data_IF_214491256106
#
_entry.id   IF_214491256106
#
_cell.length_a   1.000
_cell.length_b   1.000
_cell.length_c   1.000
_cell.angle_alpha   90.00
_cell.angle_beta   90.00
_cell.angle_gamma   90.00
#
_symmetry.space_group_name_H-M   'P 1'
#
loop_
_entity.id
_entity.type
_entity.pdbx_description
1 polymer ?
#
# COMPACT_ATOMS: atom_id res chain seq x y z
N UNK A 1 -18.26 2.26 -19.09
CA UNK A 1 -18.90 3.53 -19.25
C UNK A 1 -17.38 4.45 -19.36
N UNK A 2 -17.17 4.81 -20.18
CA UNK A 2 -15.46 5.41 -20.71
C UNK A 2 -15.67 7.18 -19.68
N UNK A 3 -15.00 6.70 -18.80
CA UNK A 3 -14.98 7.61 -17.09
C UNK A 3 -13.69 8.77 -17.86
N UNK A 4 -13.07 8.73 -18.73
CA UNK A 4 -12.03 9.72 -19.47
C UNK A 4 -12.99 9.74 -20.77
N UNK A 5 -12.91 10.65 -21.47
CA UNK A 5 -13.03 11.41 -22.45
C UNK A 5 -11.82 11.89 -23.20
N UNK A 6 -10.79 12.59 -23.11
CA UNK A 6 -9.47 13.17 -23.62
C UNK A 6 -8.20 12.41 -22.53
N UNK A 7 -7.63 12.17 -23.50
CA UNK A 7 -5.82 12.10 -23.15
C UNK A 7 -5.39 13.28 -23.39
N UNK A 8 -4.47 13.67 -22.46
CA UNK A 8 -3.40 14.86 -22.79
C UNK A 8 -2.55 14.14 -22.72
N UNK A 9 -1.31 14.01 -23.64
CA UNK A 9 0.17 13.58 -23.52
C UNK A 9 0.86 15.18 -23.26
N UNK A 10 1.59 14.91 -22.05
CA UNK A 10 2.62 15.84 -22.11
C UNK A 10 4.02 16.05 -22.86
N UNK A 11 4.55 16.39 -23.92
CA UNK A 11 5.46 15.67 -24.35
C UNK A 11 6.73 16.88 -24.78
N UNK A 12 8.03 16.69 -24.62
CA UNK A 12 9.01 17.74 -24.55
C UNK A 12 10.11 16.65 -25.55
N UNK A 13 11.00 16.41 -25.15
CA UNK A 13 12.27 16.10 -25.64
C UNK A 13 11.81 14.05 -26.57
N UNK A 14 12.21 14.34 -27.87
CA UNK A 14 11.75 13.25 -28.38
C UNK A 14 9.75 13.49 -29.21
N UNK A 15 9.48 13.95 -28.48
CA UNK A 15 7.43 14.53 -28.60
C UNK A 15 7.36 13.86 -29.83
N UNK A 16 7.71 14.20 -31.24
CA UNK A 16 7.59 14.14 -32.40
C UNK A 16 7.21 12.66 -32.81
N UNK A 17 8.27 11.45 -32.10
CA UNK A 17 7.88 10.41 -31.47
C UNK A 17 7.28 9.84 -31.16
N UNK A 18 6.93 10.00 -30.01
CA UNK A 18 5.35 10.10 -29.44
C UNK A 18 4.63 10.17 -30.26
N UNK A 19 4.42 11.48 -30.91
CA UNK A 19 3.22 12.01 -31.50
C UNK A 19 3.19 10.92 -33.08
N UNK A 20 3.93 10.71 -33.73
CA UNK A 20 4.17 9.82 -34.80
C UNK A 20 3.68 8.42 -34.39
N UNK A 21 4.08 8.06 -33.57
CA UNK A 21 3.54 6.14 -32.84
C UNK A 21 1.81 6.50 -32.49
N UNK A 22 1.71 7.31 -32.25
CA UNK A 22 -0.09 7.47 -31.17
C UNK A 22 -0.53 8.40 -31.69
N UNK A 23 -0.36 9.20 -33.23
CA UNK A 23 -1.36 10.07 -33.63
C UNK A 23 -2.59 10.78 -32.78
N UNK A 24 -3.42 10.65 -33.37
CA UNK A 24 -4.72 11.51 -32.48
C UNK A 24 -5.29 10.35 -31.55
N UNK A 25 -5.22 9.07 -31.44
CA UNK A 25 -5.41 7.71 -30.74
C UNK A 25 -6.50 7.07 -31.24
N UNK A 26 -6.73 7.36 -32.18
CA UNK A 26 -7.79 6.58 -33.09
C UNK A 26 -7.44 4.86 -33.25
N UNK A 27 -6.57 4.31 -33.29
CA UNK A 27 -5.65 3.62 -33.63
C UNK A 27 -6.24 2.93 -32.29
N UNK A 28 -5.79 3.44 -30.99
CA UNK A 28 -6.09 2.72 -29.66
C UNK A 28 -7.47 2.66 -29.22
N UNK A 29 -8.40 3.46 -29.77
CA UNK A 29 -9.91 4.10 -29.70
C UNK A 29 -9.74 4.99 -28.74
N UNK A 30 -8.89 5.94 -28.70
CA UNK A 30 -8.86 6.81 -28.03
C UNK A 30 -9.08 8.23 -28.52
N UNK A 31 -8.83 9.23 -27.89
CA UNK A 31 -8.63 10.63 -28.37
C UNK A 31 -8.01 11.91 -27.79
N UNK A 32 -6.40 12.00 -28.07
CA UNK A 32 -5.12 12.15 -27.81
C UNK A 32 -4.97 13.34 -28.31
N UNK A 33 -4.79 14.66 -27.25
CA UNK A 33 -4.16 15.36 -27.40
C UNK A 33 -3.27 15.99 -26.65
N UNK A 34 -2.01 16.61 -27.15
CA UNK A 34 -0.39 17.08 -27.02
C UNK A 34 -0.36 18.55 -26.20
N UNK A 35 0.19 18.14 -25.44
CA UNK A 35 0.87 19.47 -24.71
C UNK A 35 2.56 19.23 -24.91
N UNK A 36 2.57 20.64 -25.75
CA UNK A 36 3.91 20.53 -26.09
C UNK A 36 4.80 21.49 -25.35
N UNK A 37 5.99 20.64 -24.36
CA UNK A 37 7.07 21.64 -23.97
C UNK A 37 7.55 22.30 -24.97
N UNK A 38 7.69 23.53 -24.34
CA UNK A 38 9.23 24.17 -25.30
C UNK A 38 10.15 24.22 -24.55
N UNK A 39 10.05 23.83 -23.48
CA UNK A 39 11.45 24.09 -22.42
C UNK A 39 10.72 22.90 -21.25
N UNK A 40 11.82 22.35 -20.30
CA UNK A 40 11.36 21.43 -19.23
C UNK A 40 10.63 22.11 -18.14
N UNK A 41 9.46 21.62 -17.91
CA UNK A 41 8.55 22.56 -16.72
C UNK A 41 7.99 21.58 -15.64
N UNK A 42 9.52 20.46 -15.28
CA UNK A 42 9.08 19.91 -14.26
C UNK A 42 7.83 19.03 -14.45
N UNK A 43 7.81 18.11 -13.34
CA UNK A 43 6.70 17.12 -13.53
C UNK A 43 5.21 17.45 -13.11
N UNK A 44 5.09 19.01 -13.13
CA UNK A 44 3.41 19.81 -12.78
C UNK A 44 3.20 20.71 -13.93
N UNK A 45 4.45 21.74 -13.95
CA UNK A 45 4.36 22.90 -14.53
C UNK A 45 3.45 23.26 -15.86
N UNK A 46 3.42 21.83 -16.60
CA UNK A 46 2.77 21.70 -17.64
C UNK A 46 1.12 22.32 -17.05
N UNK A 47 0.68 21.40 -16.36
CA UNK A 47 -0.65 21.19 -14.99
C UNK A 47 -1.73 22.97 -14.94
N UNK A 48 -0.09 23.87 -14.78
CA UNK A 48 -0.77 25.53 -14.81
C UNK A 48 -0.76 26.08 -16.11
N UNK A 49 -0.74 25.34 -17.08
CA UNK A 49 -0.41 25.66 -18.69
C UNK A 49 -1.45 25.48 -19.38
N UNK A 50 -2.44 23.97 -18.54
CA UNK A 50 -3.61 23.96 -19.15
C UNK A 50 -4.81 24.59 -18.46
N UNK A 51 -5.51 25.28 -19.24
CA UNK A 51 -6.68 26.20 -19.12
C UNK A 51 -8.00 24.82 -18.74
N UNK A 52 -8.16 24.33 -19.37
CA UNK A 52 -9.34 22.76 -19.82
C UNK A 52 -9.28 21.67 -19.22
N UNK A 53 -8.30 22.20 -17.84
CA UNK A 53 -8.04 21.20 -16.09
C UNK A 53 -9.68 21.58 -15.70
N UNK A 54 -10.55 21.45 -16.11
CA UNK A 54 -11.59 22.12 -14.71
C UNK A 54 -12.33 21.25 -13.95
N UNK A 55 -12.21 19.75 -14.04
CA UNK A 55 -12.36 18.95 -13.48
C UNK A 55 -11.42 18.13 -12.84
N UNK A 56 -11.90 17.27 -11.89
CA UNK A 56 -11.30 16.45 -11.55
C UNK A 56 -10.36 15.34 -12.53
N UNK A 57 -9.18 14.88 -12.59
CA UNK A 57 -8.55 14.88 -13.27
C UNK A 57 -7.37 13.48 -12.61
N UNK A 58 -7.08 12.55 -13.89
CA UNK A 58 -5.91 11.55 -13.55
C UNK A 58 -4.37 11.89 -14.42
N UNK A 59 -3.77 12.12 -13.31
CA UNK A 59 -2.30 12.29 -14.06
C UNK A 59 -1.31 10.70 -13.17
N UNK A 60 -0.89 10.68 -14.77
CA UNK A 60 -0.09 9.36 -14.69
C UNK A 60 1.24 9.42 -15.28
N UNK A 61 2.23 9.33 -14.85
CA UNK A 61 3.55 9.02 -15.10
C UNK A 61 4.19 8.03 -16.43
N UNK A 62 4.52 8.63 -17.31
CA UNK A 62 4.22 8.00 -18.66
C UNK A 62 5.44 6.62 -18.47
N UNK A 63 6.15 6.29 -17.53
CA UNK A 63 7.06 5.25 -17.24
C UNK A 63 6.41 4.17 -16.32
N UNK A 64 5.35 4.44 -15.85
CA UNK A 64 4.67 2.95 -14.80
C UNK A 64 3.60 2.50 -16.00
N UNK A 65 3.63 0.97 -15.37
CA UNK A 65 2.89 0.42 -15.35
C UNK A 65 1.45 -0.02 -14.67
N UNK A 66 0.83 -0.12 -14.68
CA UNK A 66 -0.52 0.29 -13.63
C UNK A 66 -2.07 -1.07 -14.24
N UNK A 67 -2.53 -1.97 -13.11
CA UNK A 67 -3.79 -1.97 -13.18
C UNK A 67 -4.26 -2.14 -12.14
N UNK A 68 -5.38 -1.00 -11.81
CA UNK A 68 -6.06 -0.74 -10.54
C UNK A 68 -6.94 -0.57 -10.77
N UNK A 69 -8.62 -0.71 -10.04
CA UNK A 69 -9.17 -0.29 -9.81
C UNK A 69 -10.03 1.25 -9.90
N UNK A 70 -9.59 1.44 -11.32
CA UNK A 70 -10.19 3.08 -11.23
C UNK A 70 -11.32 3.34 -10.80
N UNK A 71 -12.22 2.48 -10.48
CA UNK A 71 -13.45 3.08 -10.05
C UNK A 71 -13.47 3.05 -8.51
N UNK A 72 -12.93 1.97 -7.75
CA UNK A 72 -12.71 2.24 -6.18
C UNK A 72 -12.17 3.08 -6.33
N UNK A 73 -10.39 3.62 -6.93
CA UNK A 73 -9.92 4.67 -6.77
C UNK A 73 -10.50 6.52 -6.95
N UNK A 74 -11.69 6.11 -7.82
CA UNK A 74 -12.36 7.57 -8.03
C UNK A 74 -13.58 7.65 -7.19
N UNK A 75 -14.04 6.51 -6.61
CA UNK A 75 -15.33 6.31 -5.26
C UNK A 75 -14.05 6.71 -4.45
N UNK A 76 -13.15 6.12 -3.93
CA UNK A 76 -12.55 6.74 -2.56
C UNK A 76 -12.27 8.32 -2.70
N UNK A 77 -11.93 9.02 -3.65
CA UNK A 77 -11.81 10.36 -3.78
C UNK A 77 -12.55 10.78 -3.66
N UNK A 78 -13.77 10.78 -4.35
CA UNK A 78 -14.96 11.47 -4.40
C UNK A 78 -15.36 11.43 -2.56
N UNK A 79 -15.54 10.25 -1.90
CA UNK A 79 -16.08 10.22 -0.68
C UNK A 79 -15.04 11.20 0.21
N UNK A 80 -13.87 11.04 0.06
CA UNK A 80 -12.87 11.95 0.57
C UNK A 80 -13.00 13.42 0.03
N UNK A 81 -13.96 14.13 -0.93
CA UNK A 81 -13.79 15.03 -1.00
C UNK A 81 -12.03 16.28 -1.26
N UNK A 82 -11.46 14.33 -1.56
CA UNK A 82 -9.94 15.47 -1.87
C UNK A 82 -9.78 16.23 -2.68
N UNK A 83 -8.51 16.73 -2.47
CA UNK A 83 -8.05 18.16 -3.36
C UNK A 83 -6.76 16.66 -4.22
N UNK A 84 -6.14 16.30 -3.33
CA UNK A 84 -5.66 14.93 -4.23
C UNK A 84 -5.62 13.40 -3.64
N UNK A 85 -5.56 12.93 -4.43
CA UNK A 85 -5.67 11.26 -4.06
C UNK A 85 -4.77 10.76 -4.63
N UNK A 86 -3.42 9.93 -4.07
CA UNK A 86 -2.39 9.57 -4.09
C UNK A 86 -2.69 7.78 -4.45
N UNK A 87 -2.46 6.93 -5.23
CA UNK A 87 -2.26 6.03 -4.99
C UNK A 87 -0.85 5.65 -4.45
N UNK A 88 -0.94 4.62 -3.41
CA UNK A 88 0.02 4.31 -2.48
C UNK A 88 -0.10 2.76 -2.24
N UNK A 89 1.24 2.23 -2.26
CA UNK A 89 1.70 0.74 -2.56
C UNK A 89 2.82 0.65 -1.49
N UNK A 90 2.55 -1.08 -1.11
CA UNK A 90 3.89 -1.38 -0.51
C UNK A 90 4.86 -2.02 -1.38
N UNK A 91 6.04 -1.97 -1.20
CA UNK A 91 6.99 -2.20 -2.04
C UNK A 91 8.36 -2.86 -1.94
N UNK A 92 9.09 -3.44 -2.33
CA UNK A 92 10.39 -4.47 -1.51
C UNK A 92 11.64 -3.24 -2.00
N UNK A 93 11.55 -2.11 -1.95
CA UNK A 93 12.82 -0.96 -2.17
C UNK A 93 12.28 0.57 -1.37
N UNK A 94 11.67 0.16 -0.31
CA UNK A 94 11.29 1.67 0.61
C UNK A 94 12.03 2.50 0.73
N UNK A 95 13.33 1.99 1.50
CA UNK A 95 14.14 2.75 1.93
C UNK A 95 14.58 3.62 0.94
N UNK A 96 14.60 3.77 -0.94
CA UNK A 96 14.59 4.11 -2.06
C UNK A 96 13.65 5.04 -2.27
N UNK A 97 12.16 5.15 -1.75
CA UNK A 97 11.32 6.01 -2.25
C UNK A 97 10.58 6.62 -1.19
N UNK A 98 9.47 7.55 -1.46
CA UNK A 98 9.13 8.79 -0.57
C UNK A 98 8.07 8.07 0.08
N UNK A 99 7.85 8.25 1.25
CA UNK A 99 7.02 7.62 1.85
C UNK A 99 5.60 8.49 2.32
N UNK A 100 4.63 7.23 2.48
CA UNK A 100 3.03 8.74 2.53
C UNK A 100 3.22 8.16 4.39
N UNK A 101 2.81 9.44 5.38
CA UNK A 101 2.39 9.49 6.61
C UNK A 101 0.62 9.53 6.63
N UNK A 102 0.23 8.88 7.13
CA UNK A 102 -1.50 8.97 7.10
C UNK A 102 -1.87 9.33 9.17
N UNK A 103 -2.83 10.06 8.87
CA UNK A 103 -3.60 10.51 9.89
C UNK A 103 -4.35 8.85 10.88
N UNK A 104 -3.73 8.73 12.07
CA UNK A 104 -4.80 7.53 12.63
C UNK A 104 -5.55 8.40 13.23
N UNK A 105 -7.00 8.30 13.69
CA UNK A 105 -7.78 8.35 14.65
C UNK A 105 -8.12 7.48 15.58
N UNK A 106 -8.44 8.37 17.27
CA UNK A 106 -8.60 7.36 18.16
C UNK A 106 -9.45 6.57 17.89
N UNK A 107 -10.26 5.14 18.46
CA UNK A 107 -11.52 4.52 17.90
C UNK A 107 -12.74 5.19 18.09
N UNK A 108 -13.94 5.12 17.55
CA UNK A 108 -14.93 5.98 17.81
C UNK A 108 -15.89 5.45 18.48
N UNK A 109 -15.83 3.97 19.12
CA UNK A 109 -16.64 3.35 19.90
C UNK A 109 -15.43 2.59 21.10
N UNK A 110 -16.28 2.28 22.64
CA UNK A 110 -15.24 1.96 23.46
C UNK A 110 -14.55 0.49 22.76
N UNK A 111 -13.15 -0.02 23.22
CA UNK A 111 -12.95 -1.49 22.48
C UNK A 111 -13.14 -1.27 20.90
N UNK A 112 -12.81 -0.17 20.04
CA UNK A 112 -12.55 -0.34 18.43
C UNK A 112 -11.23 -0.43 18.26
N UNK A 113 -11.22 -0.27 16.83
CA UNK A 113 -9.49 0.01 16.45
C UNK A 113 -9.18 1.55 16.24
N UNK A 114 -7.96 1.88 16.53
CA UNK A 114 -7.60 3.13 16.05
C UNK A 114 -8.28 3.03 14.51
N UNK A 115 -8.32 3.85 13.81
CA UNK A 115 -8.64 4.31 12.28
C UNK A 115 -8.06 4.85 11.58
N UNK A 116 -7.65 4.40 10.47
CA UNK A 116 -6.53 5.46 9.51
C UNK A 116 -7.69 5.73 8.18
N UNK A 117 -7.46 7.45 8.98
CA UNK A 117 -8.35 7.92 7.84
C UNK A 117 -7.89 8.52 6.40
N UNK A 118 -6.67 7.59 6.42
CA UNK A 118 -5.96 7.84 4.83
C UNK A 118 -5.38 9.36 4.93
N UNK A 119 -6.23 10.23 5.24
CA UNK A 119 -5.44 11.89 5.04
C UNK A 119 -4.10 11.63 5.25
N UNK A 120 -3.23 12.29 4.54
CA UNK A 120 -1.70 12.34 4.35
C UNK A 120 -0.90 13.52 5.15
N UNK A 121 -0.67 13.26 6.34
CA UNK A 121 0.15 14.40 7.03
C UNK A 121 1.00 14.79 7.23
N UNK A 122 2.02 13.96 6.49
CA UNK A 122 4.07 13.97 6.38
C UNK A 122 4.08 12.83 4.92
N UNK A 123 4.80 13.58 4.26
CA UNK A 123 5.61 12.95 3.44
C UNK A 123 6.95 12.89 3.71
N UNK A 124 7.21 11.80 3.81
CA UNK A 124 8.80 11.28 4.13
C UNK A 124 9.95 11.14 2.98
N UNK A 125 10.77 12.30 2.77
CA UNK A 125 11.47 11.70 1.14
C UNK A 125 12.29 11.01 1.48
N UNK A 126 12.98 10.21 0.49
CA UNK A 126 14.10 9.19 0.71
C UNK A 126 15.38 9.76 1.82
N UNK A 127 15.49 10.76 1.01
CA UNK A 127 16.58 11.46 2.29
C UNK A 127 17.07 11.85 3.43
N UNK A 128 14.95 11.52 3.74
CA UNK A 128 14.91 12.21 5.46
C UNK A 128 15.88 10.31 6.22
N UNK A 129 16.43 11.22 7.24
CA UNK A 129 16.11 10.14 7.96
C UNK A 129 15.22 9.38 9.01
N UNK A 130 15.01 7.53 8.74
CA UNK A 130 13.51 7.29 8.55
C UNK A 130 14.60 5.87 9.76
N UNK A 131 14.17 5.62 10.76
CA UNK A 131 14.47 4.57 11.61
C UNK A 131 13.48 3.48 11.74
N UNK A 132 11.84 3.56 11.63
CA UNK A 132 10.72 2.71 11.24
C UNK A 132 10.07 3.36 10.34
N UNK A 133 9.48 2.83 9.32
CA UNK A 133 8.50 3.33 9.04
C UNK A 133 7.31 2.03 8.12
N UNK A 134 5.78 2.40 7.98
CA UNK A 134 5.58 1.86 7.20
C UNK A 134 5.54 1.94 5.82
N UNK A 135 5.13 1.19 5.34
CA UNK A 135 5.54 0.88 3.56
C UNK A 135 4.53 0.93 2.62
N UNK A 136 4.60 2.23 2.68
CA UNK A 136 3.69 3.12 2.27
C UNK A 136 3.77 4.47 0.98
N UNK A 137 4.47 3.31 -0.17
CA UNK A 137 5.13 4.32 -1.47
C UNK A 137 4.29 4.82 -2.02
N UNK A 138 4.36 6.10 -2.38
CA UNK A 138 3.82 7.20 -3.55
C UNK A 138 4.16 6.48 -4.91
N UNK A 139 3.05 5.82 -5.82
CA UNK A 139 2.87 5.09 -6.88
C UNK A 139 3.05 6.12 -8.66
N UNK A 140 2.98 7.93 -8.15
CA UNK A 140 3.09 8.87 -9.28
C UNK A 140 2.09 8.45 -10.36
N UNK A 141 0.87 8.31 -9.09
CA UNK A 141 -0.45 8.10 -9.77
C UNK A 141 -1.30 8.73 -9.11
N UNK A 142 -1.82 10.03 -9.66
CA UNK A 142 -2.90 10.93 -8.65
C UNK A 142 -4.34 11.06 -9.46
N UNK A 143 -5.07 11.07 -9.02
CA UNK A 143 -6.47 12.05 -8.95
C UNK A 143 -6.39 13.42 -7.96
N UNK A 144 -6.59 14.54 -9.12
CA UNK A 144 -6.02 15.84 -8.74
C UNK A 144 -7.47 16.82 -9.02
N UNK A 145 -8.32 17.22 -8.23
CA UNK A 145 -9.20 17.75 -7.88
C UNK A 145 -8.56 19.61 -8.86
N UNK A 146 -9.09 20.96 -9.51
CA UNK A 146 -8.60 21.79 -9.86
C UNK A 146 -8.40 22.69 -8.58
N UNK A 147 -9.39 22.52 -7.86
CA UNK A 147 -9.01 23.21 -6.39
C UNK A 147 -7.75 23.29 -5.41
N UNK A 148 -6.53 22.17 -5.87
CA UNK A 148 -5.15 21.73 -5.27
C UNK A 148 -4.15 22.64 -6.32
N UNK A 149 -4.48 23.31 -7.64
CA UNK A 149 -3.47 23.68 -8.65
C UNK A 149 -3.98 25.44 -8.28
N UNK A 150 -5.55 25.53 -8.17
CA UNK A 150 -5.82 27.06 -7.63
C UNK A 150 -4.98 27.38 -6.26
N UNK A 151 -5.71 26.41 -5.16
CA UNK A 151 -4.54 26.82 -3.63
C UNK A 151 -3.41 26.92 -3.68
N UNK A 152 -2.57 26.00 -4.59
CA UNK A 152 -1.15 25.73 -4.99
C UNK A 152 -0.65 27.46 -5.56
N UNK A 153 -0.85 27.74 -6.17
CA UNK A 153 -0.90 29.42 -6.56
C UNK A 153 -0.95 30.27 -6.12
N UNK A 154 -2.06 30.66 -5.25
CA UNK A 154 -2.15 31.47 -3.92
C UNK A 154 -0.94 31.59 -3.45
N UNK A 155 0.13 30.71 -3.45
CA UNK A 155 0.93 30.63 -2.02
C UNK A 155 2.46 29.98 -2.48
N UNK A 156 2.34 29.71 -4.13
CA UNK A 156 3.60 29.15 -4.61
C UNK A 156 4.57 30.32 -5.11
N UNK A 157 5.66 30.50 -4.22
CA UNK A 157 7.06 30.20 -4.41
C UNK A 157 7.84 29.84 -5.36
N UNK A 158 8.49 30.17 -6.68
CA UNK A 158 9.56 29.48 -7.29
C UNK A 158 10.50 28.99 -6.15
N UNK A 159 10.94 27.84 -6.59
CA UNK A 159 12.40 26.73 -5.74
C UNK A 159 13.81 27.59 -6.93
N UNK A 160 13.17 28.07 -7.87
CA UNK A 160 13.84 28.03 -8.73
C UNK A 160 13.90 29.53 -9.39
N UNK A 161 14.43 30.40 -9.72
CA UNK A 161 13.46 32.03 -9.60
C UNK A 161 14.43 32.03 -11.48
N UNK A 162 15.08 31.77 -11.66
CA UNK A 162 15.33 31.90 -13.20
C UNK A 162 14.64 30.69 -13.74
N UNK A 163 13.66 30.05 -13.66
CA UNK A 163 12.67 28.87 -14.19
C UNK A 163 11.53 28.80 -13.44
N UNK A 164 11.16 29.64 -13.40
CA UNK A 164 10.16 29.90 -12.47
C UNK A 164 8.58 29.38 -12.48
N UNK A 165 8.45 28.43 -13.94
CA UNK A 165 7.35 27.63 -13.94
C UNK A 165 7.97 26.15 -14.28
N UNK A 166 9.28 25.98 -13.69
CA UNK A 166 9.35 25.01 -13.78
C UNK A 166 8.81 24.06 -12.20
N UNK A 167 8.03 23.54 -12.13
CA UNK A 167 7.12 22.78 -10.86
C UNK A 167 7.52 21.61 -10.64
N UNK A 168 7.72 21.14 -9.83
CA UNK A 168 7.70 19.77 -8.58
C UNK A 168 6.50 19.29 -8.40
N UNK A 169 5.63 18.23 -9.06
CA UNK A 169 4.48 17.77 -8.08
C UNK A 169 4.57 17.36 -6.64
N UNK A 170 5.93 16.54 -6.32
CA UNK A 170 5.84 16.24 -5.24
C UNK A 170 5.81 17.28 -4.08
N UNK A 171 7.34 17.99 -4.33
CA UNK A 171 8.16 19.17 -3.73
C UNK A 171 6.87 20.57 -3.86
N UNK A 172 6.40 21.12 -4.49
CA UNK A 172 5.96 22.28 -5.05
C UNK A 172 4.28 22.44 -5.02
N UNK A 173 3.59 20.88 -4.92
CA UNK A 173 2.60 21.15 -5.13
C UNK A 173 1.61 19.93 -4.12
N UNK A 174 2.05 18.89 -4.15
CA UNK A 174 1.77 18.16 -3.05
C UNK A 174 2.12 18.70 -1.71
N UNK A 175 3.29 18.37 -1.47
CA UNK A 175 4.11 18.78 -0.09
C UNK A 175 3.44 19.82 1.01
N UNK A 176 3.19 21.10 -0.12
CA UNK A 176 3.03 22.04 0.38
C UNK A 176 1.50 22.41 0.88
N UNK A 177 0.71 21.41 0.26
CA UNK A 177 -1.06 21.15 0.61
C UNK A 177 -1.15 20.79 1.16
N UNK A 178 -0.18 19.68 2.23
CA UNK A 178 0.05 18.37 2.88
C UNK A 178 -1.12 19.34 4.16
N UNK A 179 -0.98 20.50 4.54
CA UNK A 179 -1.79 21.34 5.45
C UNK A 179 -3.00 21.51 5.80
N UNK A 180 -3.54 21.32 4.61
CA UNK A 180 -4.93 21.37 4.17
C UNK A 180 -5.88 20.59 4.75
N UNK A 181 -5.41 19.17 4.66
CA UNK A 181 -6.33 18.46 4.95
C UNK A 181 -7.13 17.42 3.64
N UNK A 182 -6.65 17.83 2.57
CA UNK A 182 -7.46 17.27 1.57
C UNK A 182 -6.81 16.58 0.91
N UNK A 183 -5.10 15.79 1.28
CA UNK A 183 -4.55 14.88 0.20
C UNK A 183 -4.27 13.60 1.19
N UNK A 184 -4.99 12.72 0.42
CA UNK A 184 -5.29 11.35 1.06
C UNK A 184 -4.36 9.94 0.13
N UNK A 185 -3.90 9.54 1.04
CA UNK A 185 -3.58 8.09 0.24
C UNK A 185 -4.24 6.83 -0.07
N UNK A 186 -4.24 6.28 -1.00
CA UNK A 186 -5.36 5.30 -1.97
C UNK A 186 -4.66 4.49 -1.32
N UNK A 187 -4.54 3.33 -0.63
CA UNK A 187 -3.56 2.30 -0.45
C UNK A 187 -4.45 0.87 -1.26
N UNK A 188 -3.31 0.23 -1.56
CA UNK A 188 -4.05 -0.86 -2.71
C UNK A 188 -2.88 -1.65 -2.74
N UNK A 189 -2.91 -3.03 -3.11
CA UNK A 189 -1.98 -4.16 -3.69
C UNK A 189 -2.04 -4.46 -4.62
N UNK A 190 -2.55 -3.55 -5.75
CA UNK A 190 -2.66 -3.58 -7.05
C UNK A 190 -1.49 -3.38 -8.12
N UNK A 191 -1.37 -3.79 -8.89
CA UNK A 191 -0.49 -3.76 -9.47
C UNK A 191 0.39 -2.36 -10.03
N UNK A 192 1.50 -1.81 -9.39
CA UNK A 192 1.77 -0.81 -9.78
C UNK A 192 3.56 -0.79 -9.75
N UNK A 193 4.14 -0.58 -11.38
CA UNK A 193 5.72 -0.79 -10.92
C UNK A 193 6.00 0.42 -12.28
N UNK A 194 7.33 0.87 -11.98
CA UNK A 194 8.01 1.72 -12.73
C UNK A 194 8.94 0.94 -13.77
N UNK A 195 8.99 1.53 -14.99
CA UNK A 195 10.11 0.61 -16.07
C UNK A 195 11.11 1.35 -16.17
N UNK A 196 11.64 2.43 -14.96
CA UNK A 196 12.65 3.51 -15.19
C UNK A 196 14.04 3.07 -15.40
N UNK A 197 14.56 1.56 -15.73
CA UNK A 197 15.55 0.77 -15.74
C UNK A 197 15.44 -0.54 -16.89
N UNK A 198 16.48 -0.72 -17.40
CA UNK A 198 16.25 -2.06 -18.31
C UNK A 198 15.89 -3.56 -16.89
N UNK A 199 16.21 -3.48 -16.18
CA UNK A 199 15.59 -4.54 -15.32
C UNK A 199 14.38 -4.62 -14.70
N UNK A 200 14.02 -2.87 -14.62
CA UNK A 200 12.89 -3.50 -14.37
C UNK A 200 11.82 -3.09 -15.52
N UNK A 201 11.96 -2.68 -16.91
CA UNK A 201 11.67 -3.18 -17.84
C UNK A 201 11.29 -4.47 -18.18
N UNK A 202 12.50 -5.28 -17.98
CA UNK A 202 12.26 -6.99 -18.48
C UNK A 202 11.67 -7.77 -16.95
N UNK A 203 11.37 -7.49 -16.10
CA UNK A 203 10.46 -7.85 -15.58
C UNK A 203 9.06 -7.60 -15.66
N UNK A 204 8.51 -6.28 -15.74
CA UNK A 204 7.52 -6.21 -15.86
C UNK A 204 6.76 -6.55 -17.52
N UNK A 205 7.82 -6.98 -18.31
CA UNK A 205 7.36 -7.60 -19.82
C UNK A 205 7.14 -9.09 -19.38
N UNK A 206 7.75 -9.44 -18.49
CA UNK A 206 7.83 -11.14 -17.64
C UNK A 206 6.32 -11.14 -17.23
N UNK A 207 6.08 -10.05 -15.97
CA UNK A 207 5.20 -9.83 -15.42
C UNK A 207 3.75 -9.68 -16.21
N UNK A 208 3.83 -8.98 -17.29
CA UNK A 208 2.58 -9.41 -18.14
C UNK A 208 2.31 -10.26 -18.62
N UNK A 209 3.46 -11.48 -19.19
CA UNK A 209 3.44 -12.00 -20.31
C UNK A 209 2.46 -13.28 -19.06
N UNK A 210 2.64 -13.45 -18.38
CA UNK A 210 2.44 -14.37 -17.08
C UNK A 210 1.07 -14.39 -16.41
N UNK A 211 0.95 -12.88 -16.99
CA UNK A 211 -0.84 -12.10 -16.45
C UNK A 211 -0.86 -11.73 -14.90
N UNK A 212 0.22 -11.63 -14.26
CA UNK A 212 0.34 -11.10 -12.79
C UNK A 212 -0.08 -9.95 -12.91
N UNK A 213 0.19 -8.50 -13.96
CA UNK A 213 -0.55 -7.14 -13.84
C UNK A 213 -1.67 -7.55 -13.73
N UNK A 214 -2.54 -8.36 -14.56
CA UNK A 214 -3.83 -8.72 -14.45
C UNK A 214 -4.48 -9.09 -13.51
N UNK A 215 -3.70 -10.16 -12.92
CA UNK A 215 -4.33 -10.75 -11.91
C UNK A 215 -4.06 -10.03 -10.66
N UNK A 216 -3.92 -8.93 -10.43
CA UNK A 216 -3.49 -8.12 -9.09
C UNK A 216 -4.59 -7.25 -8.88
N UNK A 217 -5.28 -7.03 -10.09
CA UNK A 217 -6.63 -6.17 -10.39
C UNK A 217 -7.28 -6.36 -9.38
N UNK A 218 -8.27 -5.68 -8.30
CA UNK A 218 -9.25 -6.07 -7.41
C UNK A 218 -11.16 -5.94 -7.95
N UNK A 219 -10.66 -5.64 -8.96
CA UNK A 219 -12.15 -6.45 -9.83
C UNK A 219 -12.14 -8.18 -10.13
N UNK A 220 -11.04 -8.36 -10.20
CA UNK A 220 -10.87 -10.03 -10.10
C UNK A 220 -10.67 -10.75 -8.44
N UNK A 221 -10.99 -11.80 -8.16
CA UNK A 221 -11.11 -12.37 -7.36
C UNK A 221 -8.97 -12.84 -6.62
N UNK A 222 -8.83 -12.24 -5.78
CA UNK A 222 -7.19 -12.06 -4.93
C UNK A 222 -7.35 -13.82 -4.37
N UNK A 223 -6.12 -14.08 -4.07
CA UNK A 223 -5.44 -15.49 -3.55
C UNK A 223 -4.55 -14.99 -2.87
N UNK A 224 -4.94 -15.15 -1.48
CA UNK A 224 -3.53 -14.98 -0.25
C UNK A 224 -3.08 -15.90 0.35
N UNK A 225 -2.02 -15.69 0.94
CA UNK A 225 -0.79 -16.15 1.65
C UNK A 225 -1.40 -15.22 2.90
N UNK A 226 -1.93 -15.85 4.21
CA UNK A 226 -2.56 -15.16 5.54
C UNK A 226 -1.31 -15.51 6.36
N UNK A 227 -0.59 -14.45 7.34
CA UNK A 227 0.70 -15.39 7.96
C UNK A 227 0.13 -14.88 9.58
N UNK A 228 0.78 -15.60 10.31
CA UNK A 228 1.01 -14.94 11.91
C UNK A 228 2.07 -14.57 11.69
N UNK A 229 2.35 -13.53 12.77
CA UNK A 229 3.03 -12.65 13.34
C UNK A 229 4.39 -13.26 13.77
N UNK A 230 4.17 -13.50 15.27
CA UNK A 230 4.50 -14.41 16.51
C UNK A 230 4.80 -15.63 16.22
N UNK A 231 6.29 -16.29 15.98
CA UNK A 231 6.56 -17.66 16.40
C UNK A 231 6.60 -17.84 14.99
N UNK A 232 5.64 -16.98 13.49
CA UNK A 232 6.08 -17.62 11.81
C UNK A 232 6.48 -16.58 11.84
N UNK A 233 6.63 -15.35 11.98
CA UNK A 233 7.06 -13.99 11.21
C UNK A 233 8.57 -13.83 11.82
N UNK A 234 8.50 -13.53 13.11
CA UNK A 234 9.30 -13.30 13.66
C UNK A 234 9.47 -14.29 15.73
N UNK A 235 10.35 -14.27 15.84
CA UNK A 235 10.49 -14.57 17.08
C UNK A 235 9.88 -14.51 18.03
N UNK A 236 8.92 -15.67 18.72
CA UNK A 236 8.24 -15.54 19.73
C UNK A 236 9.19 -15.42 20.95
N UNK A 237 8.81 -13.97 21.16
CA UNK A 237 9.70 -14.16 22.97
C UNK A 237 9.14 -14.03 24.09
N UNK A 238 7.60 -13.99 24.16
CA UNK A 238 6.81 -13.93 24.63
C UNK A 238 5.79 -12.74 23.87
N UNK A 239 5.28 -11.36 25.08
CA UNK A 239 5.09 -10.48 24.47
C UNK A 239 5.55 -9.07 24.01
N UNK A 240 5.54 -8.69 22.97
CA UNK A 240 6.47 -7.91 22.36
C UNK A 240 5.92 -6.74 23.02
N UNK A 241 6.18 -5.78 23.31
CA UNK A 241 6.01 -4.80 23.56
C UNK A 241 6.47 -3.05 22.92
N UNK A 242 7.97 -3.55 22.39
CA UNK A 242 9.06 -2.61 21.98
C UNK A 242 9.49 -3.01 21.03
N UNK A 243 9.98 -1.79 19.95
CA UNK A 243 10.72 -2.25 18.56
C UNK A 243 11.93 -3.33 18.79
N UNK A 244 12.56 -3.14 20.33
CA UNK A 244 13.83 -3.66 20.34
C UNK A 244 13.60 -5.12 20.61
N UNK A 245 12.57 -5.93 20.42
CA UNK A 245 12.36 -7.17 21.00
C UNK A 245 11.56 -7.74 19.90
N UNK A 246 11.50 -7.30 19.01
CA UNK A 246 11.07 -7.35 17.57
C UNK A 246 12.55 -7.80 16.88
N UNK A 247 12.45 -9.11 16.04
CA UNK A 247 13.76 -9.97 15.64
C UNK A 247 13.09 -11.17 14.33
N UNK A 248 13.24 -10.79 12.84
CA UNK A 248 12.45 -11.47 11.83
C UNK A 248 13.84 -12.90 12.02
N UNK A 249 12.46 -14.30 12.12
CA UNK A 249 13.07 -15.13 11.93
C UNK A 249 14.09 -15.15 10.42
N UNK A 250 14.84 -16.37 10.50
CA UNK A 250 15.99 -16.38 9.37
C UNK A 250 15.16 -16.96 8.46
N UNK A 251 15.37 -17.10 6.84
CA UNK A 251 14.54 -17.04 5.58
C UNK A 251 12.80 -16.72 5.89
N UNK A 252 12.13 -15.59 6.30
CA UNK A 252 11.11 -14.86 6.15
C UNK A 252 11.27 -14.47 5.31
N UNK A 253 12.01 -13.16 5.50
CA UNK A 253 12.00 -11.92 4.18
C UNK A 253 12.06 -12.65 2.82
N UNK A 254 12.83 -13.59 2.63
CA UNK A 254 13.08 -14.43 1.66
C UNK A 254 12.18 -15.53 1.22
N UNK A 255 10.82 -15.83 1.70
CA UNK A 255 9.93 -16.22 1.74
C UNK A 255 8.56 -15.83 1.43
N UNK A 256 8.60 -14.55 2.60
CA UNK A 256 7.69 -12.90 1.83
C UNK A 256 7.99 -12.74 0.71
N UNK A 257 9.26 -12.58 0.13
CA UNK A 257 9.83 -12.08 -1.67
C UNK A 257 8.89 -13.29 -2.45
N UNK A 258 8.87 -14.37 -2.17
CA UNK A 258 8.82 -15.18 -2.78
C UNK A 258 7.32 -15.50 -3.18
N UNK A 259 7.01 -14.86 -1.92
CA UNK A 259 4.85 -14.66 -2.09
C UNK A 259 4.91 -13.48 -3.13
N UNK A 260 5.42 -12.14 -2.97
CA UNK A 260 5.16 -10.98 -3.37
C UNK A 260 5.58 -11.24 -5.16
N UNK A 261 6.68 -12.39 -5.53
CA UNK A 261 6.58 -12.44 -6.85
C UNK A 261 5.54 -13.37 -7.27
N UNK A 262 4.89 -14.20 -6.97
CA UNK A 262 3.44 -15.09 -7.08
C UNK A 262 2.42 -14.27 -7.47
N UNK A 263 1.56 -14.96 -7.17
CA UNK A 263 -0.47 -14.15 -7.75
C UNK A 263 -0.78 -14.31 -6.11
N UNK A 264 0.40 -14.38 -5.02
CA UNK A 264 -0.87 -14.03 -3.51
C UNK A 264 -0.39 -12.85 -3.21
N UNK A 265 -1.41 -12.28 -2.49
CA UNK A 265 -1.14 -11.42 -1.19
C UNK A 265 -0.63 -12.31 -0.33
N UNK A 266 0.29 -11.40 0.60
CA UNK A 266 1.02 -11.59 1.46
C UNK A 266 0.39 -10.61 2.72
N UNK A 267 -0.40 -11.21 3.55
CA UNK A 267 -1.34 -10.61 4.74
C UNK A 267 -1.09 -11.21 6.20
N UNK A 268 -0.47 -10.32 7.35
CA UNK A 268 0.18 -10.53 8.34
C UNK A 268 -1.93 -10.58 9.25
N UNK A 269 -1.74 -11.49 10.03
CA UNK A 269 -3.26 -11.81 10.92
C UNK A 269 -2.85 -12.03 12.11
N UNK A 270 -2.83 -11.27 13.25
CA UNK A 270 -1.95 -11.42 14.58
C UNK A 270 -2.99 -10.70 15.39
N UNK A 271 -3.14 -11.98 16.84
CA UNK A 271 -3.35 -11.56 17.78
C UNK A 271 -2.39 -10.74 18.80
N UNK A 272 -2.74 -9.77 19.48
CA UNK A 272 -2.13 -8.93 19.97
C UNK A 272 -2.86 -8.17 21.56
N UNK A 273 -2.62 -9.39 22.32
CA UNK A 273 -3.43 -8.78 23.55
C UNK A 273 -2.44 -7.96 25.00
N UNK A 274 -1.60 -7.61 24.30
CA UNK A 274 -0.52 -6.43 25.12
C UNK A 274 -1.64 -5.07 25.30
N UNK A 275 -2.24 -4.81 23.75
CA UNK A 275 -3.23 -3.74 24.20
C UNK A 275 -3.95 -3.87 25.28
N UNK A 276 -5.17 -5.17 25.36
CA UNK A 276 -6.32 -4.98 26.72
C UNK A 276 -5.56 -5.34 27.64
N UNK A 277 -4.31 -5.88 27.71
CA UNK A 277 -3.34 -6.09 29.34
C UNK A 277 -2.68 -4.72 29.57
N UNK A 278 -2.99 -3.44 28.92
CA UNK A 278 -2.30 -2.23 29.04
C UNK A 278 -0.83 -2.37 28.57
N UNK A 279 -0.10 -3.25 28.40
CA UNK A 279 1.12 -3.43 28.24
C UNK A 279 2.00 -2.45 26.98
N UNK A 280 0.98 -2.44 26.35
CA UNK A 280 1.28 -1.72 24.87
C UNK A 280 0.34 -0.46 24.50
N UNK A 281 0.60 0.75 23.54
CA UNK A 281 -0.57 1.54 23.16
C UNK A 281 -0.16 1.21 21.30
N UNK A 282 -1.54 1.12 21.32
CA UNK A 282 -1.53 1.40 19.70
C UNK A 282 0.03 2.00 19.10
N UNK A 283 -0.04 3.26 19.16
CA UNK A 283 1.42 3.81 18.85
C UNK A 283 2.36 2.74 18.47
N UNK A 284 2.54 2.45 19.55
CA UNK A 284 4.15 1.65 20.07
C UNK A 284 3.48 0.34 19.52
N UNK A 285 2.31 -0.40 19.26
CA UNK A 285 2.53 -1.65 18.57
C UNK A 285 2.59 -1.36 16.80
N UNK A 286 2.35 -0.64 16.39
CA UNK A 286 2.22 0.37 15.03
C UNK A 286 3.77 0.49 14.89
N UNK A 287 4.87 0.85 15.44
CA UNK A 287 6.78 1.03 15.47
C UNK A 287 6.25 -0.22 15.66
N UNK A 288 6.44 -1.37 16.17
CA UNK A 288 6.25 -2.50 15.95
C UNK A 288 6.31 -3.61 14.68
N UNK A 289 5.37 -2.90 13.95
CA UNK A 289 4.58 -2.82 12.73
C UNK A 289 5.72 -2.64 11.55
N UNK A 290 6.28 -1.39 11.99
CA UNK A 290 6.72 -0.31 11.03
C UNK A 290 8.55 -0.76 11.20
N UNK A 291 8.79 -1.35 11.96
CA UNK A 291 9.78 -2.19 12.11
C UNK A 291 9.97 -3.34 10.98
N UNK A 292 8.55 -4.20 11.40
CA UNK A 292 8.79 -5.30 10.51
C UNK A 292 9.01 -4.93 9.23
N UNK A 293 8.06 -3.71 8.81
CA UNK A 293 7.98 -3.83 6.76
C UNK A 293 9.02 -2.88 7.05
N UNK A 294 10.15 -2.38 7.55
CA UNK A 294 11.40 -1.74 7.65
C UNK A 294 12.21 -2.98 7.26
N UNK A 295 12.61 -4.08 8.13
CA UNK A 295 13.53 -4.98 7.93
C UNK A 295 13.20 -5.90 6.57
N UNK A 296 11.62 -6.08 6.16
CA UNK A 296 11.11 -7.26 5.25
C UNK A 296 11.80 -5.93 4.08
N UNK A 297 11.47 -4.64 4.02
CA UNK A 297 11.89 -3.89 2.75
C UNK A 297 13.60 -4.00 2.42
N UNK A 298 14.52 -4.18 3.42
CA UNK A 298 15.80 -4.14 3.38
C UNK A 298 16.37 -5.42 2.80
N UNK A 299 15.23 -6.57 2.89
CA UNK A 299 15.78 -7.89 2.14
C UNK A 299 14.86 -7.82 0.86
N UNK A 300 14.21 -6.85 0.68
CA UNK A 300 13.52 -7.03 -0.61
C UNK A 300 12.13 -7.64 -0.60
N UNK A 301 11.95 -7.46 0.71
CA UNK A 301 10.18 -8.12 0.57
C UNK A 301 9.24 -7.19 1.50
N UNK A 302 7.65 -7.31 1.13
CA UNK A 302 6.77 -6.66 1.61
C UNK A 302 5.43 -7.84 2.11
N UNK A 303 4.41 -6.57 2.56
CA UNK A 303 3.38 -7.49 3.56
C UNK A 303 2.33 -6.62 3.25
N UNK A 304 1.43 -6.48 2.11
CA UNK A 304 -0.05 -6.13 1.80
C UNK A 304 -0.65 -5.70 3.01
N UNK A 305 -0.96 -6.18 3.75
CA UNK A 305 -1.52 -5.79 4.87
C UNK A 305 -0.99 -6.15 6.27
N UNK A 306 -1.30 -5.23 7.17
CA UNK A 306 -1.49 -6.20 8.23
C UNK A 306 -2.71 -6.04 9.68
N UNK A 307 -3.63 -7.21 9.75
CA UNK A 307 -4.64 -6.74 10.72
C UNK A 307 -4.53 -7.50 11.98
N UNK A 308 -4.82 -6.96 13.26
CA UNK A 308 -4.72 -7.73 14.39
C UNK A 308 -6.26 -7.27 15.20
N UNK A 309 -6.10 -8.26 15.71
CA UNK A 309 -6.86 -8.27 17.24
C UNK A 309 -6.39 -7.73 18.61
N UNK A 310 -6.61 -6.77 19.13
CA UNK A 310 -6.48 -6.13 20.08
C UNK A 310 -7.07 -6.67 21.78
N UNK A 311 -7.66 -7.63 21.23
CA UNK A 311 -8.81 -8.32 22.03
C UNK A 311 -8.72 -9.07 23.30
N UNK A 312 -8.54 -9.68 24.03
CA UNK A 312 -8.29 -11.08 25.54
C UNK A 312 -9.53 -10.44 26.76
N UNK A 313 -10.18 -11.53 26.68
CA UNK A 313 -11.12 -12.13 27.59
C UNK A 313 -10.75 -12.19 29.05
N UNK A 314 -9.43 -12.51 29.08
CA UNK A 314 -8.82 -12.90 30.96
C UNK A 314 -8.98 -11.59 31.32
N UNK A 315 -9.07 -11.09 32.33
CA UNK A 315 -9.06 -10.05 33.30
C UNK A 315 -7.70 -10.13 34.49
N UNK A 316 -7.45 -9.19 35.59
CA UNK A 316 -6.62 -9.43 36.34
C UNK A 316 -5.04 -9.06 36.43
N UNK A 317 -4.91 -8.02 35.09
CA UNK A 317 -3.32 -7.47 34.86
C UNK A 317 -3.47 -6.06 34.98
N UNK A 318 -2.51 -5.59 35.95
CA UNK A 318 -1.98 -4.02 36.18
C UNK A 318 -2.08 -3.38 34.94
N UNK A 319 -2.78 -2.17 35.23
CA UNK A 319 -3.16 -1.14 33.94
C UNK A 319 -3.73 -1.45 32.66
N UNK A 320 -4.37 -3.27 32.64
CA UNK A 320 -5.90 -3.69 31.46
C UNK A 320 -6.97 -2.49 31.15
N UNK A 321 -7.37 -2.58 30.12
CA UNK A 321 -7.75 -1.47 29.12
C UNK A 321 -9.40 -2.49 29.23
N UNK A 322 -10.31 -1.90 30.07
CA UNK A 322 -11.70 -2.82 29.92
C UNK A 322 -12.24 -2.95 28.67
N UNK A 323 -12.15 -1.61 28.33
CA UNK A 323 -12.33 -1.94 26.79
C UNK A 323 -12.46 -2.41 25.37
N UNK A 324 -10.81 -3.60 25.72
CA UNK A 324 -10.68 -4.56 24.93
C UNK A 324 -10.79 -5.86 25.37
N UNK A 325 -11.25 -5.87 26.86
CA UNK A 325 -11.76 -7.51 27.18
C UNK A 325 -13.06 -8.04 27.13
N UNK A 326 -13.51 -8.26 25.91
CA UNK A 326 -14.57 -8.90 25.23
C UNK A 326 -13.99 -10.07 24.55
N UNK A 327 -15.04 -10.79 24.42
CA UNK A 327 -15.06 -11.50 23.63
C UNK A 327 -15.38 -11.48 21.90
N UNK A 328 -14.35 -11.16 20.44
CA UNK A 328 -14.76 -10.55 19.58
C UNK A 328 -14.62 -11.32 18.58
N UNK A 329 -15.25 -11.12 17.41
CA UNK A 329 -15.03 -11.70 15.83
C UNK A 329 -13.74 -11.99 15.92
N UNK A 330 -12.73 -11.14 15.92
CA UNK A 330 -11.37 -10.81 15.29
C UNK A 330 -10.30 -11.65 15.98
N UNK A 331 -10.46 -12.40 16.92
CA UNK A 331 -9.74 -13.20 18.04
C UNK A 331 -9.35 -14.50 17.03
N UNK A 332 -8.33 -14.90 16.68
CA UNK A 332 -8.14 -16.35 16.37
C UNK A 332 -8.36 -17.03 17.71
N UNK A 333 -9.14 -18.36 17.36
CA UNK A 333 -9.52 -18.94 16.50
C UNK A 333 -11.06 -18.57 15.55
N UNK A 334 -11.29 -17.60 16.09
CA UNK A 334 -12.35 -16.90 14.98
C UNK A 334 -11.97 -16.28 13.90
N UNK A 335 -12.63 -16.34 12.82
CA UNK A 335 -11.92 -16.27 11.47
C UNK A 335 -11.97 -14.70 11.01
N UNK A 336 -12.82 -13.74 11.71
CA UNK A 336 -13.08 -12.45 11.78
C UNK A 336 -12.04 -11.64 11.02
N UNK A 337 -11.14 -11.52 10.91
CA UNK A 337 -9.58 -10.50 10.47
C UNK A 337 -9.64 -11.45 9.36
N UNK A 338 -9.71 -12.97 8.64
CA UNK A 338 -9.34 -13.39 7.21
C UNK A 338 -10.58 -13.09 6.69
N UNK A 339 -11.79 -13.24 6.97
CA UNK A 339 -12.92 -12.74 6.31
C UNK A 339 -13.08 -10.83 6.30
N UNK A 340 -12.66 -10.08 7.20
CA UNK A 340 -12.51 -8.50 6.75
C UNK A 340 -11.42 -8.17 5.66
N UNK A 341 -10.20 -9.10 5.35
CA UNK A 341 -9.05 -8.97 4.86
C UNK A 341 -9.85 -9.45 3.29
N UNK A 342 -10.38 -10.73 3.32
CA UNK A 342 -11.42 -11.01 1.83
C UNK A 342 -12.35 -10.59 1.16
N UNK A 343 -12.91 -9.35 2.59
CA UNK A 343 -14.27 -7.93 1.90
C UNK A 343 -13.21 -7.06 1.54
N UNK A 344 -12.22 -6.29 2.33
CA UNK A 344 -10.96 -5.34 1.71
C UNK A 344 -10.63 -5.52 0.47
N UNK A 345 -9.81 -6.62 0.19
CA UNK A 345 -9.33 -6.77 -1.06
C UNK A 345 -9.81 -7.70 -2.01
N UNK A 346 -10.96 -8.56 -2.43
CA UNK A 346 -11.76 -9.59 -3.36
C UNK A 346 -11.02 -11.06 -2.88
N UNK A 347 -10.83 -11.22 -1.84
CA UNK A 347 -10.07 -12.48 -1.66
C UNK A 347 -10.97 -13.39 -2.02
N UNK A 348 -10.70 -14.70 -2.51
CA UNK A 348 -11.00 -15.88 -2.68
C UNK A 348 -10.14 -16.96 -1.72
N UNK A 349 -10.89 -16.93 -0.23
CA UNK A 349 -10.60 -18.23 0.84
C UNK A 349 -10.60 -19.35 0.32
N UNK A 350 -11.16 -19.81 -0.79
CA UNK A 350 -11.29 -21.36 -1.17
C UNK A 350 -9.80 -21.78 -2.14
N UNK A 351 -8.92 -20.54 -2.40
CA UNK A 351 -8.04 -20.22 -2.81
C UNK A 351 -6.61 -20.17 -2.34
N UNK A 352 -6.77 -19.83 -1.15
CA UNK A 352 -6.00 -19.07 0.01
C UNK A 352 -5.46 -19.85 0.95
N UNK A 353 -4.21 -19.88 1.48
CA UNK A 353 -3.68 -19.72 2.62
C UNK A 353 -3.64 -19.67 3.91
N UNK A 354 -3.73 -20.66 5.13
CA UNK A 354 -3.06 -19.39 6.69
C UNK A 354 -2.03 -20.43 6.92
N UNK A 355 -1.01 -19.95 7.52
CA UNK A 355 0.69 -20.50 8.15
C UNK A 355 -0.14 -19.45 9.46
N UNK A 356 0.66 -20.63 10.46
CA UNK A 356 1.20 -19.71 11.38
C UNK A 356 1.30 -21.23 12.78
N UNK A 357 1.78 -20.66 14.05
CA UNK A 357 2.42 -21.75 14.80
C UNK A 357 1.55 -22.11 15.53
N UNK A 358 0.48 -21.95 15.90
CA UNK A 358 -0.64 -22.18 16.73
C UNK A 358 -2.07 -23.13 16.02
N UNK A 359 -2.61 -23.80 17.16
CA UNK A 359 -3.76 -24.43 16.93
C UNK A 359 -4.89 -23.17 16.71
N UNK A 360 -4.96 -21.82 17.08
CA UNK A 360 -5.34 -21.14 17.15
C UNK A 360 -5.66 -20.52 15.62
N UNK A 361 -4.53 -20.40 15.14
CA UNK A 361 -4.14 -20.25 14.00
C UNK A 361 -4.83 -21.02 12.44
N UNK A 362 -4.47 -22.26 12.75
CA UNK A 362 -4.77 -23.38 11.90
C UNK A 362 -6.90 -23.40 12.13
N UNK A 363 -7.24 -23.15 13.25
CA UNK A 363 -8.81 -23.01 13.41
C UNK A 363 -9.28 -22.07 12.50
N UNK A 364 -8.54 -20.82 12.74
CA UNK A 364 -8.98 -19.85 12.19
C UNK A 364 -9.20 -19.89 10.56
N UNK A 365 -8.55 -20.18 10.16
CA UNK A 365 -7.98 -20.48 8.73
C UNK A 365 -9.17 -21.89 8.17
N UNK A 366 -9.21 -22.31 8.79
CA UNK A 366 -10.62 -23.83 8.70
C UNK A 366 -11.61 -23.03 9.08
N UNK A 367 -11.97 -22.00 9.93
CA UNK A 367 -13.38 -21.52 10.07
C UNK A 367 -13.55 -20.20 8.71
N UNK A 368 -12.12 -19.70 8.45
CA UNK A 368 -12.86 -18.96 7.46
C UNK A 368 -13.07 -19.71 6.03
N UNK A 369 -12.95 -20.95 5.83
CA UNK A 369 -12.77 -21.61 4.78
C UNK A 369 -11.75 -21.26 3.92
N UNK A 370 -10.29 -21.26 3.72
CA UNK A 370 -9.56 -21.09 2.95
C UNK A 370 -8.75 -22.62 2.38
N UNK A 371 -8.18 -22.95 1.69
CA UNK A 371 -7.49 -23.50 1.21
C UNK A 371 -7.00 -24.89 1.47
N UNK A 372 -6.06 -24.69 2.54
CA UNK A 372 -5.34 -25.17 3.65
C UNK A 372 -4.96 -24.43 4.98
N UNK A 373 -4.98 -24.45 5.97
CA UNK A 373 -4.46 -23.82 6.88
C UNK A 373 -3.04 -25.04 7.52
N UNK A 374 -1.87 -24.39 7.67
CA UNK A 374 -0.92 -25.32 7.86
C UNK A 374 -0.21 -24.52 8.88
N UNK A 375 -0.31 -25.54 10.23
CA UNK A 375 1.06 -25.59 11.39
C UNK A 375 2.52 -25.35 10.80
N UNK A 376 3.13 -24.55 11.22
CA UNK A 376 4.44 -24.40 11.49
C UNK A 376 4.96 -24.61 13.13
N UNK A 377 6.17 -25.05 13.45
CA UNK A 377 6.66 -25.34 14.56
C UNK A 377 7.24 -23.77 14.98
N UNK A 378 7.10 -23.08 16.25
CA UNK A 378 7.18 -22.00 16.65
C UNK A 378 8.90 -21.90 16.78
N UNK A 379 8.96 -20.49 16.14
CA UNK A 379 10.51 -20.02 15.86
C UNK A 379 11.40 -21.06 14.95
N UNK A 380 10.73 -21.72 14.25
CA UNK A 380 11.49 -23.08 13.26
C UNK A 380 11.94 -21.74 12.00
N UNK A 381 13.25 -21.75 11.99
CA UNK A 381 13.90 -21.21 10.88
C UNK A 381 13.65 -22.17 9.36
N UNK A 382 13.29 -20.84 8.55
CA UNK A 382 13.52 -21.53 7.35
C UNK A 382 11.54 -22.38 7.05
N UNK A 383 11.40 -22.71 8.18
CA UNK A 383 9.84 -23.45 8.03
C UNK A 383 8.69 -22.90 6.58
N UNK A 384 8.34 -21.08 6.70
CA UNK A 384 7.75 -20.80 6.03
C UNK A 384 8.31 -20.54 4.42
N UNK A 385 9.19 -20.71 4.43
CA UNK A 385 9.72 -20.99 2.53
C UNK A 385 9.98 -22.41 2.49
N UNK A 386 10.00 -23.60 2.93
CA UNK A 386 9.75 -24.69 2.84
C UNK A 386 8.41 -25.16 2.37
N UNK A 387 7.36 -24.85 3.19
CA UNK A 387 6.09 -24.49 3.23
C UNK A 387 5.30 -23.89 1.44
N UNK A 388 6.14 -22.98 1.28
CA UNK A 388 5.62 -21.87 0.22
C UNK A 388 6.87 -22.69 -0.90
N UNK A 389 7.32 -23.60 -1.10
CA UNK A 389 7.85 -24.41 -2.18
C UNK A 389 7.00 -25.40 -2.93
N UNK A 390 6.21 -25.91 -1.85
CA UNK A 390 4.88 -26.74 -2.12
C UNK A 390 4.30 -26.02 -2.35
N UNK A 391 4.01 -24.53 -2.22
CA UNK A 391 2.74 -23.89 -2.68
C UNK A 391 2.76 -23.20 -4.04
N UNK A 392 4.14 -22.80 -4.03
CA UNK A 392 4.16 -22.34 -5.20
C UNK A 392 4.24 -22.61 -6.65
N UNK A 393 5.15 -24.28 -5.90
CA UNK A 393 5.69 -24.54 -7.56
C UNK A 393 5.57 -26.11 -7.47
N UNK A 394 3.96 -26.15 -6.75
CA UNK A 394 3.02 -27.40 -6.94
C UNK A 394 2.21 -27.38 -8.22
#
# INVERSE_FOLDING_TARGET
TNIISVRILVIGYLGEKIKDYFGDGSRFGVCIEYFIEDHPLGTAGALFKMPQLTEDFLLLCGDVIIDVDFNRFIAFHKEKKAWASLVAHPNGHPYDSSLLVTKIEAPKTAGGMPVDTHQVICWMAKEDERLYYKNRVNAGIELISPELLKETMKNFVPRHPETPDKIDLDRDVLKINIGSGRIYAYDTPEYVKDMGTPDRFFEVENDIKTGKVHAHNLKNRQKAIFLDRDGTINKMVGFITKPEQFELLPGVAKAIKAINKSGYLAIVITNQPVIARGDCTFEQLQTIHNKMETELGKEGAFVDAIYVCPHHTDKGFSGERPEYKCDCDCRKPKPGLLLQAAKDFNIDLSQSYMIGDSDGDVRAGENAGVKEAIRVEQNQEEALMQILKKILYS
#
